data_IF_659749852645
#
_entry.id   IF_659749852645
#
_cell.length_a   1.000
_cell.length_b   1.000
_cell.length_c   1.000
_cell.angle_alpha   90.00
_cell.angle_beta   90.00
_cell.angle_gamma   90.00
#
_symmetry.space_group_name_H-M   'P 1'
#
loop_
_entity.id
_entity.type
_entity.pdbx_description
1 polymer ?
#
# COMPACT_ATOMS: atom_id res chain seq x y z
N UNK A 1 5.47 -4.21 6.99
CA UNK A 1 4.72 -5.21 7.84
C UNK A 1 3.34 -6.28 6.70
N UNK A 2 3.11 -6.86 6.48
CA UNK A 2 1.94 -7.50 5.49
C UNK A 2 0.65 -7.15 6.83
N UNK A 3 -0.32 -6.39 5.76
CA UNK A 3 -1.53 -6.59 6.83
C UNK A 3 -1.91 -7.97 7.23
N UNK A 4 -2.42 -8.15 7.95
CA UNK A 4 -2.93 -9.27 9.26
C UNK A 4 -3.75 -9.47 10.32
N UNK A 5 -4.92 -9.94 10.09
CA UNK A 5 -5.60 -9.59 10.74
C UNK A 5 -5.58 -10.75 12.05
N UNK A 6 -6.34 -10.60 13.32
CA UNK A 6 -5.71 -11.60 14.25
C UNK A 6 -7.18 -12.12 14.49
N UNK A 7 -8.20 -11.45 14.49
CA UNK A 7 -9.62 -11.89 14.18
C UNK A 7 -10.49 -10.90 13.03
N UNK A 8 -11.81 -11.38 13.15
CA UNK A 8 -12.60 -10.25 12.27
C UNK A 8 -13.00 -9.01 12.63
N UNK A 9 -13.05 -8.15 12.00
CA UNK A 9 -13.05 -7.06 11.99
C UNK A 9 -14.83 -6.05 11.05
N UNK A 10 -15.61 -5.59 12.21
CA UNK A 10 -16.55 -5.14 10.96
C UNK A 10 -18.39 -4.79 12.14
N UNK A 11 -19.35 -5.01 11.37
CA UNK A 11 -20.47 -5.30 12.25
C UNK A 11 -20.66 -6.44 12.88
N UNK A 12 -21.14 -6.36 14.06
CA UNK A 12 -21.38 -7.16 14.83
C UNK A 12 -19.88 -8.23 15.32
N UNK A 13 -18.94 -7.86 15.29
CA UNK A 13 -17.71 -8.74 15.47
C UNK A 13 -16.78 -8.49 16.92
N UNK A 14 -15.96 -8.69 17.53
CA UNK A 14 -15.32 -8.56 18.69
C UNK A 14 -14.60 -7.17 18.78
N UNK A 15 -14.09 -6.95 17.36
CA UNK A 15 -13.52 -6.00 17.09
C UNK A 15 -12.51 -5.38 18.08
N UNK A 16 -11.36 -6.69 17.85
CA UNK A 16 -9.98 -5.92 18.64
C UNK A 16 -9.39 -5.22 18.50
N UNK A 17 -8.95 -4.53 19.48
CA UNK A 17 -8.33 -2.38 18.96
C UNK A 17 -7.35 -2.79 18.17
N UNK A 18 -6.39 -3.55 17.79
CA UNK A 18 -5.23 -3.52 17.19
C UNK A 18 -5.36 -4.02 15.58
N UNK A 19 -6.35 -4.95 15.52
CA UNK A 19 -6.72 -5.40 14.43
C UNK A 19 -7.61 -4.23 13.75
N UNK A 20 -9.34 -3.55 14.37
CA UNK A 20 -9.86 -2.24 13.98
C UNK A 20 -8.51 -1.01 13.72
N UNK A 21 -7.45 -1.04 14.32
CA UNK A 21 -6.77 0.33 13.93
C UNK A 21 -5.74 0.07 12.92
N UNK A 22 -5.57 -1.37 12.31
CA UNK A 22 -4.97 -1.47 11.34
C UNK A 22 -5.98 -1.11 10.06
N UNK A 23 -7.30 -1.69 10.25
CA UNK A 23 -8.26 -1.63 8.97
C UNK A 23 -8.77 0.05 9.02
N UNK A 24 -8.68 0.74 9.89
CA UNK A 24 -8.82 2.58 9.95
C UNK A 24 -7.79 2.90 9.37
N UNK A 25 -6.58 2.49 9.41
CA UNK A 25 -5.25 3.16 9.15
C UNK A 25 -5.42 2.52 7.05
N UNK A 26 -5.60 1.46 6.84
CA UNK A 26 -5.47 0.81 6.10
C UNK A 26 -6.69 1.59 4.62
N UNK A 27 -8.05 1.76 5.60
CA UNK A 27 -9.21 2.35 4.66
C UNK A 27 -8.75 3.90 4.46
N UNK A 28 -8.63 5.23 5.57
CA UNK A 28 -8.05 5.83 5.61
C UNK A 28 -7.22 6.15 4.11
N UNK A 29 -5.89 5.32 3.94
CA UNK A 29 -5.36 5.39 2.67
C UNK A 29 -6.73 5.35 1.56
N UNK A 30 -7.47 4.75 1.21
CA UNK A 30 -8.28 4.28 0.08
C UNK A 30 -9.10 5.65 0.01
N UNK A 31 -9.70 6.36 1.22
CA UNK A 31 -10.35 7.56 1.54
C UNK A 31 -9.51 8.63 0.96
N UNK A 32 -7.77 8.63 1.05
CA UNK A 32 -6.78 9.92 0.61
C UNK A 32 -6.96 9.23 -0.89
N UNK A 33 -7.26 8.07 -1.23
CA UNK A 33 -6.97 7.81 -3.10
C UNK A 33 -8.44 8.33 -3.42
N UNK A 34 -9.58 8.59 -3.03
CA UNK A 34 -10.72 9.08 -3.48
C UNK A 34 -11.76 8.04 -4.17
N UNK A 35 -10.72 6.96 -3.20
CA UNK A 35 -11.88 5.36 -3.79
C UNK A 35 -13.01 5.11 -3.29
N UNK A 36 -13.22 5.26 -1.71
CA UNK A 36 -14.33 5.31 -1.32
C UNK A 36 -15.71 6.14 -1.45
N UNK A 37 -15.67 7.54 -2.48
CA UNK A 37 -16.25 8.19 -2.31
C UNK A 37 -15.97 9.56 -1.23
N UNK A 38 -16.95 10.17 -0.95
CA UNK A 38 -17.04 11.49 0.09
C UNK A 38 -16.92 10.87 1.09
N UNK A 39 -16.10 10.54 1.66
CA UNK A 39 -15.51 10.02 3.12
C UNK A 39 -14.99 10.92 3.90
N UNK A 40 -15.21 11.11 5.23
CA UNK A 40 -14.13 11.54 5.83
C UNK A 40 -12.96 10.47 6.63
N UNK A 41 -11.75 10.79 6.59
CA UNK A 41 -10.80 10.53 7.63
C UNK A 41 -11.30 9.90 8.65
N UNK A 42 -11.27 8.56 9.23
CA UNK A 42 -11.75 7.79 10.28
C UNK A 42 -10.58 7.91 11.65
N UNK A 43 -10.93 8.36 12.59
CA UNK A 43 -10.10 8.38 13.66
C UNK A 43 -9.58 6.90 14.19
N UNK A 44 -8.31 6.78 13.93
CA UNK A 44 -7.46 5.66 14.45
C UNK A 44 -7.77 5.29 16.15
N UNK A 45 -8.47 5.19 16.52
CA UNK A 45 -8.90 4.95 17.94
C UNK A 45 -9.38 3.08 18.25
N UNK A 46 -9.13 2.64 17.33
CA UNK A 46 -9.57 0.76 17.64
C UNK A 46 -10.97 0.89 18.02
N UNK A 47 -12.20 1.81 17.13
CA UNK A 47 -13.23 1.46 17.97
C UNK A 47 -14.00 1.33 16.65
N UNK A 48 -14.50 0.23 16.85
CA UNK A 48 -15.74 -0.22 15.36
C UNK A 48 -16.89 -0.54 15.96
N UNK A 49 -17.90 0.39 15.67
CA UNK A 49 -19.64 0.57 16.22
C UNK A 49 -19.96 -0.02 15.29
N UNK A 50 -21.33 -1.38 14.98
CA UNK A 50 -21.74 -1.87 14.53
C UNK A 50 -22.32 -0.22 13.11
N UNK A 51 -22.63 0.78 14.01
CA UNK A 51 -23.00 1.88 12.69
C UNK A 51 -22.37 2.86 12.93
N UNK A 52 -21.24 2.62 12.91
CA UNK A 52 -20.09 3.93 13.49
C UNK A 52 -19.50 3.77 11.78
N UNK A 53 -18.45 5.07 11.48
CA UNK A 53 -17.82 5.20 10.56
C UNK A 53 -16.84 4.21 9.97
N UNK A 54 -16.09 3.43 10.97
CA UNK A 54 -15.86 2.47 10.40
C UNK A 54 -16.51 1.80 9.80
N UNK A 55 -17.45 1.33 10.39
CA UNK A 55 -18.28 -0.06 9.53
C UNK A 55 -18.86 0.54 8.18
N UNK A 56 -19.26 2.05 8.14
CA UNK A 56 -19.99 2.51 6.39
C UNK A 56 -18.73 2.55 5.69
N UNK A 57 -17.19 3.06 6.02
CA UNK A 57 -16.36 2.81 4.84
C UNK A 57 -15.94 1.67 4.97
N UNK A 58 -15.96 0.71 5.63
CA UNK A 58 -15.47 -0.72 5.27
C UNK A 58 -17.52 -1.21 4.29
N UNK A 59 -18.20 -1.04 4.66
CA UNK A 59 -19.44 -1.16 3.40
C UNK A 59 -19.09 -0.20 2.03
N UNK A 60 -18.38 0.79 2.06
CA UNK A 60 -18.05 1.67 0.73
C UNK A 60 -16.37 0.56 -0.13
N UNK A 61 -16.11 0.43 0.85
CA UNK A 61 -14.66 -0.87 0.03
C UNK A 61 -15.47 -1.70 -0.08
N UNK A 62 -16.03 -2.85 0.60
CA UNK A 62 -16.93 -3.73 -0.13
C UNK A 62 -17.61 -3.83 -1.38
N UNK A 63 -18.01 -2.54 -1.31
CA UNK A 63 -19.46 -1.99 -2.71
C UNK A 63 -17.77 -1.63 -3.96
N UNK A 64 -16.94 -0.56 -3.40
CA UNK A 64 -16.61 -0.13 -4.64
C UNK A 64 -15.63 -0.53 -5.19
N UNK A 65 -14.60 -1.15 -3.85
CA UNK A 65 -12.90 -1.88 -4.17
C UNK A 65 -13.47 -3.31 -4.91
N UNK A 66 -14.38 -4.34 -3.51
CA UNK A 66 -14.43 -5.89 -3.51
C UNK A 66 -16.08 -5.56 -4.65
N UNK A 67 -16.16 -4.86 -5.68
CA UNK A 67 -17.32 -5.11 -6.55
C UNK A 67 -18.65 -5.82 -5.56
N UNK A 68 -18.69 -6.00 -4.12
CA UNK A 68 -19.83 -6.86 -3.55
C UNK A 68 -21.15 -5.68 -3.92
N UNK A 69 -22.44 -6.64 -4.18
CA UNK A 69 -23.48 -5.91 -4.39
C UNK A 69 -24.51 -5.64 -3.52
N UNK A 70 -23.68 -6.43 -2.11
CA UNK A 70 -24.89 -6.35 -0.86
C UNK A 70 -23.58 -6.59 -0.17
N UNK A 71 -22.93 -5.44 0.56
CA UNK A 71 -22.03 -4.95 1.75
C UNK A 71 -22.05 -5.62 2.93
N UNK A 72 -21.89 -6.43 3.71
CA UNK A 72 -21.91 -6.85 4.34
C UNK A 72 -21.61 -6.20 6.32
N UNK A 73 -20.32 -5.53 5.80
CA UNK A 73 -19.71 -4.28 6.59
C UNK A 73 -18.76 -5.25 7.36
N UNK A 74 -18.48 -6.03 7.21
CA UNK A 74 -17.01 -7.36 8.00
C UNK A 74 -15.97 -7.52 7.27
N UNK A 75 -15.15 -7.46 7.71
CA UNK A 75 -13.78 -7.96 7.21
C UNK A 75 -13.30 -8.68 8.08
N UNK A 76 -13.13 -10.64 7.04
CA UNK A 76 -13.15 -11.75 8.03
C UNK A 76 -11.28 -11.97 7.67
N UNK A 77 -10.62 -12.19 8.74
CA UNK A 77 -9.23 -12.30 8.88
C UNK A 77 -8.99 -13.43 7.56
N UNK A 78 -9.05 -14.21 6.62
CA UNK A 78 -8.48 -14.66 5.64
C UNK A 78 -9.73 -14.82 4.49
N UNK A 79 -10.60 -13.17 4.43
CA UNK A 79 -11.44 -13.03 3.71
C UNK A 79 -10.83 -12.36 2.37
N UNK A 80 -11.47 -12.62 1.43
CA UNK A 80 -11.39 -11.63 0.09
C UNK A 80 -11.08 -10.23 0.15
N UNK A 81 -11.93 -9.61 1.09
CA UNK A 81 -11.86 -8.11 1.45
C UNK A 81 -10.51 -7.82 2.11
N UNK A 82 -9.75 -8.96 3.37
CA UNK A 82 -8.92 -8.62 4.33
C UNK A 82 -7.59 -8.44 3.11
N UNK A 83 -7.64 -9.30 1.94
CA UNK A 83 -6.83 -9.73 1.16
C UNK A 83 -6.76 -8.43 -0.07
N UNK A 84 -7.70 -7.81 -0.45
CA UNK A 84 -7.28 -6.38 -1.27
C UNK A 84 -7.47 -5.65 0.18
N UNK A 85 -8.03 -5.63 1.12
CA UNK A 85 -7.56 -4.41 2.16
C UNK A 85 -6.15 -3.97 1.88
N UNK A 86 -5.25 -5.28 2.54
CA UNK A 86 -3.66 -5.20 2.20
C UNK A 86 -3.28 -4.72 0.70
N UNK A 87 -3.75 -4.35 -0.11
CA UNK A 87 -3.33 -4.03 -1.63
C UNK A 87 -3.04 -2.12 -1.19
N UNK A 88 -2.14 -1.96 -1.73
CA UNK A 88 -2.24 0.04 -1.85
C UNK A 88 -2.90 0.40 -2.92
N UNK A 89 -3.85 1.48 -2.53
CA UNK A 89 -4.89 2.29 -3.20
C UNK A 89 -3.56 3.03 -4.45
N UNK A 90 -2.74 3.26 -4.14
CA UNK A 90 -1.66 4.22 -5.08
C UNK A 90 -0.96 3.40 -6.08
N UNK A 91 -0.62 2.13 -5.74
CA UNK A 91 -0.09 1.52 -6.89
C UNK A 91 -0.81 0.48 -7.28
N UNK A 92 -1.37 0.93 -8.68
CA UNK A 92 -2.02 0.27 -9.76
C UNK A 92 -0.94 -0.93 -9.82
N UNK A 93 -1.42 -2.07 -10.76
CA UNK A 93 -0.78 -3.42 -11.05
C UNK A 93 0.42 -3.16 -11.91
N UNK A 94 0.27 -1.97 -13.25
CA UNK A 94 1.12 -1.34 -13.86
C UNK A 94 2.51 -0.52 -12.49
N UNK A 95 2.04 0.38 -11.72
CA UNK A 95 2.84 1.43 -10.82
C UNK A 95 3.66 -0.43 -9.93
N UNK A 96 2.75 -1.17 -9.48
CA UNK A 96 3.65 -2.17 -9.06
C UNK A 96 4.87 -2.85 -9.74
N UNK A 97 4.49 -2.90 -11.05
CA UNK A 97 5.11 -4.26 -12.01
C UNK A 97 6.36 -3.16 -12.06
N UNK A 98 5.95 -1.58 -12.47
CA UNK A 98 7.19 -0.80 -12.35
C UNK A 98 8.41 -0.43 -11.17
N UNK A 99 7.59 -0.54 -9.98
CA UNK A 99 7.97 -0.68 -9.17
C UNK A 99 9.11 -1.69 -8.71
N UNK A 100 8.81 -2.81 -9.17
CA UNK A 100 8.88 -3.97 -9.14
C UNK A 100 9.81 -4.19 -9.57
N UNK A 101 10.12 -4.13 -11.07
CA UNK A 101 11.14 -3.63 -12.37
C UNK A 101 12.47 -3.13 -11.89
N UNK A 102 12.30 -1.87 -11.49
CA UNK A 102 12.78 -0.93 -10.87
C UNK A 102 13.81 -1.53 -9.50
N UNK A 103 13.06 -2.22 -8.54
CA UNK A 103 13.52 -2.65 -7.64
C UNK A 103 14.75 -3.94 -8.47
N UNK A 104 14.58 -4.68 -8.90
CA UNK A 104 15.54 -5.22 -9.72
C UNK A 104 16.38 -5.20 -10.36
N UNK A 105 16.34 -4.46 -11.22
CA UNK A 105 16.96 -3.33 -11.92
C UNK A 105 18.18 -2.92 -11.07
N UNK A 106 17.89 -2.29 -10.10
CA UNK A 106 18.67 -1.88 -8.96
C UNK A 106 19.08 -2.59 -8.36
N UNK A 107 18.35 -4.00 -7.76
CA UNK A 107 19.21 -4.91 -7.18
C UNK A 107 20.25 -5.50 -8.11
N UNK A 108 20.07 -5.99 -9.26
CA UNK A 108 20.92 -6.75 -10.04
C UNK A 108 21.10 -6.28 -11.20
N UNK A 109 21.46 -5.31 -11.77
CA UNK A 109 21.98 -4.15 -12.61
C UNK A 109 21.34 -3.60 -13.41
N UNK A 110 21.89 -3.32 -14.64
CA UNK A 110 20.80 -3.02 -16.15
C UNK A 110 19.54 -4.13 -16.44
N UNK A 111 18.62 -3.94 -17.06
CA UNK A 111 17.91 -4.91 -17.72
C UNK A 111 18.53 -5.14 -19.01
N UNK A 112 18.20 -6.61 -19.41
CA UNK A 112 19.31 -6.62 -20.94
C UNK A 112 18.72 -6.13 -22.04
N UNK A 113 19.81 -5.36 -22.90
CA UNK A 113 19.60 -4.80 -23.57
C UNK A 113 19.84 -3.28 -23.50
N UNK A 114 19.86 -2.66 -22.10
CA UNK A 114 20.27 -1.26 -22.05
C UNK A 114 22.41 -1.43 -21.29
N UNK A 115 23.05 -0.82 -21.87
CA UNK A 115 24.50 -0.43 -21.68
C UNK A 115 24.35 -0.20 -20.24
N UNK A 116 25.41 -0.85 -19.47
CA UNK A 116 25.81 -0.37 -18.18
C UNK A 116 26.26 0.77 -17.82
N UNK A 117 26.95 1.28 -18.46
CA UNK A 117 27.42 2.99 -18.65
C UNK A 117 26.25 4.09 -18.68
N UNK A 118 25.23 3.54 -19.40
CA UNK A 118 24.02 4.40 -19.48
C UNK A 118 22.76 4.68 -18.80
N UNK A 119 22.85 3.08 -17.65
CA UNK A 119 21.90 3.13 -16.78
C UNK A 119 22.94 3.52 -15.47
N UNK A 120 24.14 3.61 -15.30
CA UNK A 120 24.49 4.23 -14.10
C UNK A 120 24.50 6.02 -14.47
N UNK A 121 24.52 5.90 -15.55
CA UNK A 121 24.31 7.67 -15.69
C UNK A 121 23.30 7.93 -15.99
N UNK A 122 21.80 7.29 -16.35
CA UNK A 122 20.42 7.78 -15.46
C UNK A 122 20.10 7.18 -14.10
N UNK A 123 21.02 6.67 -13.81
CA UNK A 123 20.40 6.41 -12.35
C UNK A 123 21.27 7.61 -11.19
N UNK A 124 22.58 7.46 -11.56
CA UNK A 124 23.38 8.97 -10.82
C UNK A 124 21.95 10.37 -11.54
N UNK A 125 22.09 10.64 -12.02
CA UNK A 125 21.37 11.65 -13.00
C UNK A 125 19.57 11.90 -12.09
N UNK A 126 19.12 10.68 -12.01
CA UNK A 126 17.79 10.25 -10.91
C UNK A 126 17.76 10.85 -10.03
N UNK A 127 19.33 10.23 -8.79
CA UNK A 127 19.63 10.53 -7.62
C UNK A 127 19.72 11.78 -7.53
N UNK A 128 20.35 12.98 -8.35
CA UNK A 128 20.92 14.04 -8.39
C UNK A 128 19.96 15.17 -8.41
N UNK A 129 18.55 14.66 -8.73
CA UNK A 129 17.26 15.39 -9.09
C UNK A 129 16.35 15.08 -8.57
N UNK A 130 16.65 13.86 -7.68
CA UNK A 130 14.94 13.66 -6.60
C UNK A 130 15.22 14.28 -5.57
N UNK A 131 14.38 15.62 -5.21
CA UNK A 131 14.18 16.72 -3.99
C UNK A 131 14.32 15.23 -2.88
N UNK A 132 14.42 14.24 -2.81
CA UNK A 132 14.13 13.54 -1.63
C UNK A 132 15.27 13.08 -0.88
N UNK A 133 16.05 13.79 0.21
CA UNK A 133 17.32 13.88 0.90
C UNK A 133 17.26 12.40 1.40
N UNK A 134 16.29 11.31 1.33
CA UNK A 134 17.06 10.16 1.66
C UNK A 134 17.40 9.26 1.09
N UNK A 135 17.14 9.18 -0.36
CA UNK A 135 17.80 9.08 -1.74
C UNK A 135 19.01 9.02 -1.63
N UNK A 136 19.14 9.83 -1.04
CA UNK A 136 21.11 10.76 -0.99
C UNK A 136 22.18 10.36 -0.02
N UNK A 137 21.92 9.19 1.13
CA UNK A 137 22.09 8.90 2.03
C UNK A 137 22.92 7.63 1.64
N UNK A 138 24.53 8.39 1.69
CA UNK A 138 25.97 7.09 2.02
C UNK A 138 25.13 5.74 1.60
N UNK A 139 24.44 5.02 2.44
CA UNK A 139 23.79 3.88 2.37
C UNK A 139 23.01 3.25 1.56
N UNK A 140 22.52 3.73 0.11
CA UNK A 140 21.69 3.36 -0.51
C UNK A 140 23.03 3.17 -1.73
N UNK A 141 23.75 4.22 -1.98
CA UNK A 141 25.28 4.35 -2.74
C UNK A 141 25.90 3.40 -2.70
N UNK A 142 26.11 2.37 -1.29
CA UNK A 142 27.05 1.24 -1.37
C UNK A 142 26.23 -0.07 -1.43
N UNK A 143 25.20 0.16 -1.60
CA UNK A 143 24.40 -1.18 -2.56
C UNK A 143 24.65 -1.35 -3.86
N UNK A 144 25.04 0.28 -4.54
CA UNK A 144 24.98 -0.10 -5.80
C UNK A 144 26.59 0.25 -6.27
N UNK A 145 27.07 -0.75 -6.58
CA UNK A 145 28.58 -0.76 -6.23
C UNK A 145 28.81 -0.45 -7.73
N UNK A 146 29.36 0.88 -7.99
CA UNK A 146 29.51 1.76 -9.39
C UNK A 146 30.82 1.15 -9.76
N UNK A 147 31.96 0.25 -9.33
CA UNK A 147 33.08 0.62 -9.20
C UNK A 147 34.08 -0.56 -10.07
N UNK A 148 32.56 -1.88 -10.16
CA UNK A 148 32.93 -2.71 -11.43
C UNK A 148 32.44 -2.84 -12.38
N UNK A 149 32.52 -1.64 -13.50
CA UNK A 149 32.71 -1.20 -14.68
C UNK A 149 33.75 -0.51 -14.98
#
# INVERSE_FOLDING_TARGET
MPFSLTDSVGAGCKNNKADVEAVQTQLNKYIHAQLLGPLELLPINGKATSSGATVKAIKEFQKRVCGMTNPDGKISKDGTTSQKLANDPHMTPMQAAILAYSLKALAFGPPAGIPADLWSRALKNLLSHSGDARLLQGHLLTLIDFRKI
#
